data_IF_836748707670
#
_entry.id   IF_836748707670
#
_cell.length_a   1.000
_cell.length_b   1.000
_cell.length_c   1.000
_cell.angle_alpha   90.00
_cell.angle_beta   90.00
_cell.angle_gamma   90.00
#
_symmetry.space_group_name_H-M   'P 1'
#
loop_
_entity.id
_entity.type
_entity.pdbx_description
1 polymer ?
#
# COMPACT_ATOMS: atom_id res chain seq x y z
N UNK A 1 5.80 0.31 -20.87
CA UNK A 1 5.75 2.12 -20.74
C UNK A 1 6.40 2.63 -19.65
N UNK A 2 7.22 3.68 -20.00
CA UNK A 2 7.53 4.00 -18.94
C UNK A 2 6.73 5.36 -18.83
N UNK A 3 6.31 6.00 -17.40
CA UNK A 3 5.62 7.27 -17.08
C UNK A 3 6.71 8.43 -17.32
N UNK A 4 8.20 8.06 -17.28
CA UNK A 4 9.23 9.46 -17.02
C UNK A 4 9.87 9.78 -18.34
N UNK A 5 9.83 11.13 -18.39
CA UNK A 5 9.68 11.80 -19.84
C UNK A 5 10.86 12.91 -19.35
N UNK A 6 11.74 13.57 -20.20
CA UNK A 6 12.63 14.36 -19.91
C UNK A 6 11.95 15.54 -19.21
N UNK A 7 10.86 15.69 -19.08
CA UNK A 7 10.32 17.04 -18.75
C UNK A 7 9.94 16.24 -17.06
N UNK A 8 10.31 15.16 -16.60
CA UNK A 8 10.12 14.36 -15.23
C UNK A 8 8.83 13.41 -15.50
N UNK A 9 7.97 12.72 -14.25
CA UNK A 9 6.89 12.02 -14.23
C UNK A 9 5.68 11.97 -15.14
N UNK A 10 5.19 11.78 -16.14
CA UNK A 10 3.57 12.21 -16.40
C UNK A 10 2.59 11.76 -15.22
N UNK A 11 2.77 10.93 -14.60
CA UNK A 11 1.47 10.92 -13.75
C UNK A 11 1.71 11.15 -12.17
N UNK A 12 2.66 12.33 -11.82
CA UNK A 12 3.37 12.59 -10.98
C UNK A 12 1.97 12.81 -9.65
N UNK A 13 1.12 13.64 -9.67
CA UNK A 13 0.18 13.96 -9.01
C UNK A 13 -1.09 12.51 -8.91
N UNK A 14 -0.84 11.14 -9.41
CA UNK A 14 -1.63 10.34 -9.09
C UNK A 14 -0.84 9.06 -9.14
N UNK A 15 0.83 9.33 -8.84
CA UNK A 15 1.81 8.12 -8.68
C UNK A 15 1.23 7.12 -7.37
N UNK A 16 1.57 5.65 -7.67
CA UNK A 16 1.20 5.05 -6.98
C UNK A 16 1.54 4.86 -5.45
N UNK A 17 1.44 4.68 -4.31
CA UNK A 17 1.74 4.62 -3.31
C UNK A 17 3.32 3.91 -2.64
N UNK A 18 3.59 3.23 -3.95
CA UNK A 18 5.19 2.87 -3.40
C UNK A 18 5.95 4.16 -3.83
N UNK A 19 6.15 4.70 -4.95
CA UNK A 19 6.59 6.02 -5.59
C UNK A 19 6.23 7.34 -4.62
N UNK A 20 5.47 7.37 -3.42
CA UNK A 20 4.93 8.04 -2.65
C UNK A 20 5.91 8.10 -1.67
N UNK A 21 6.09 6.88 -1.33
CA UNK A 21 6.67 6.22 0.11
C UNK A 21 8.34 6.76 -0.52
N UNK A 22 9.18 6.73 -1.50
CA UNK A 22 10.48 6.77 -1.89
C UNK A 22 10.84 8.00 -1.76
N UNK A 23 11.83 8.49 -0.99
CA UNK A 23 12.99 7.28 -0.69
C UNK A 23 12.97 6.55 0.63
N UNK A 24 11.87 6.40 1.55
CA UNK A 24 11.50 5.52 2.30
C UNK A 24 10.61 4.70 2.20
N UNK A 25 11.67 3.32 2.79
CA UNK A 25 11.34 2.02 2.60
C UNK A 25 10.79 1.53 3.86
N UNK A 26 9.52 0.66 3.53
CA UNK A 26 8.73 0.50 5.25
C UNK A 26 8.60 -1.01 5.01
N UNK A 27 9.67 -1.73 5.50
CA UNK A 27 9.02 -3.18 5.92
C UNK A 27 8.36 -3.53 7.55
N UNK A 28 7.19 -4.73 7.32
CA UNK A 28 6.30 -4.87 8.11
C UNK A 28 6.86 -6.45 8.27
N UNK A 29 7.30 -6.73 9.73
CA UNK A 29 8.40 -8.36 9.84
C UNK A 29 6.84 -9.22 10.48
N UNK A 30 6.08 -8.82 10.35
CA UNK A 30 4.59 -9.57 10.51
C UNK A 30 3.96 -10.97 9.81
N UNK A 31 5.19 -12.37 9.70
CA UNK A 31 4.06 -12.68 9.45
C UNK A 31 2.90 -13.74 10.56
N UNK A 32 2.00 -12.94 9.59
CA UNK A 32 0.84 -13.97 10.54
C UNK A 32 0.25 -13.43 11.19
N UNK A 33 -0.15 -11.87 11.28
CA UNK A 33 -0.78 -11.62 12.29
C UNK A 33 0.08 -11.47 13.91
N UNK A 34 0.57 -10.76 14.71
CA UNK A 34 1.35 -11.20 15.61
C UNK A 34 0.29 -10.50 16.91
N UNK A 35 0.51 -11.51 17.42
CA UNK A 35 0.02 -11.35 19.11
C UNK A 35 0.96 -10.95 20.21
N UNK A 36 1.00 -9.93 20.84
CA UNK A 36 1.67 -9.94 21.93
C UNK A 36 1.74 -11.46 22.76
N UNK A 37 2.59 -11.41 23.64
CA UNK A 37 2.82 -12.60 24.66
C UNK A 37 1.21 -12.82 25.64
N UNK A 38 0.41 -11.82 25.87
CA UNK A 38 -0.77 -11.93 26.79
C UNK A 38 -1.98 -12.00 25.80
N UNK A 39 -1.38 -12.25 24.12
CA UNK A 39 -2.67 -12.45 23.20
C UNK A 39 -3.22 -11.49 22.57
N UNK A 40 -2.54 -9.96 23.15
CA UNK A 40 -3.62 -9.20 22.37
C UNK A 40 -2.49 -8.86 20.80
N UNK A 41 -3.71 -8.20 20.08
CA UNK A 41 -3.60 -8.00 18.66
C UNK A 41 -2.38 -6.84 18.64
N UNK A 42 -0.98 -6.92 18.14
CA UNK A 42 -0.09 -5.54 18.38
C UNK A 42 -0.43 -4.97 17.71
N UNK A 43 -0.73 -3.59 17.89
CA UNK A 43 -1.34 -2.43 17.18
C UNK A 43 -0.26 -2.05 16.20
N UNK A 44 -0.34 -1.83 14.88
CA UNK A 44 -0.24 -1.56 13.50
C UNK A 44 1.08 -0.67 13.40
N UNK A 45 1.74 0.09 14.08
CA UNK A 45 2.27 0.84 14.17
C UNK A 45 3.68 0.74 15.27
N UNK A 46 3.79 -0.39 15.82
CA UNK A 46 4.55 -0.52 16.67
C UNK A 46 6.40 -1.63 15.96
N UNK A 47 5.22 -2.51 14.88
CA UNK A 47 6.34 -3.16 14.02
C UNK A 47 6.65 -3.14 12.65
N UNK A 48 6.31 -1.42 12.49
CA UNK A 48 6.93 -1.46 11.19
C UNK A 48 8.01 -0.43 11.26
N UNK A 49 9.17 -1.46 10.41
CA UNK A 49 11.01 -0.60 10.39
C UNK A 49 10.65 0.29 8.61
N UNK A 50 11.10 1.22 9.07
CA UNK A 50 11.34 2.41 8.22
C UNK A 50 12.76 2.20 7.92
N UNK A 51 13.15 2.53 6.70
CA UNK A 51 15.13 2.24 6.14
C UNK A 51 15.12 3.43 5.00
N UNK A 52 15.63 3.50 4.67
CA UNK A 52 15.67 4.65 3.48
C UNK A 52 16.61 4.13 2.27
N UNK A 53 15.92 4.57 1.29
CA UNK A 53 16.42 4.00 -0.18
C UNK A 53 17.20 4.67 -1.13
N UNK A 54 18.69 4.22 -1.26
CA UNK A 54 19.83 5.47 -1.83
C UNK A 54 19.75 4.42 -3.04
N UNK A 55 19.35 5.50 -4.35
CA UNK A 55 19.98 5.14 -5.71
C UNK A 55 20.65 6.08 -5.82
N UNK A 56 21.74 6.03 -7.01
CA UNK A 56 22.81 6.94 -7.18
C UNK A 56 22.27 8.24 -8.24
N UNK A 57 21.09 7.67 -9.08
CA UNK A 57 20.28 8.67 -9.93
C UNK A 57 19.66 9.65 -8.64
N UNK A 58 19.19 9.78 -7.68
CA UNK A 58 18.31 10.04 -7.17
C UNK A 58 19.06 11.87 -6.56
N UNK A 59 19.05 12.48 -6.98
CA UNK A 59 19.03 13.79 -6.68
C UNK A 59 18.47 14.53 -5.55
N UNK A 60 17.20 13.94 -5.11
CA UNK A 60 16.62 14.11 -3.56
C UNK A 60 17.48 14.00 -2.91
N UNK A 61 18.66 13.22 -2.82
CA UNK A 61 19.98 13.27 -1.56
C UNK A 61 20.87 14.04 -1.46
N UNK A 62 20.52 14.99 -2.40
CA UNK A 62 21.99 16.42 -2.36
C UNK A 62 20.88 17.09 -1.87
N UNK A 63 19.64 17.55 -1.83
CA UNK A 63 19.09 18.68 -1.03
C UNK A 63 19.67 19.19 0.55
N UNK A 64 19.54 19.65 0.62
CA UNK A 64 19.98 20.89 1.97
C UNK A 64 18.28 20.34 3.15
N UNK A 65 16.88 20.24 2.41
CA UNK A 65 16.03 19.76 3.48
C UNK A 65 16.08 18.74 3.90
N UNK A 66 16.38 18.79 5.14
CA UNK A 66 16.29 17.62 6.14
C UNK A 66 14.32 17.33 6.36
N UNK A 67 14.55 15.85 6.11
CA UNK A 67 12.82 15.41 6.24
C UNK A 67 12.90 14.48 7.93
N UNK A 68 11.92 14.61 8.63
CA UNK A 68 11.64 13.21 9.29
C UNK A 68 10.34 12.55 8.37
N UNK A 69 10.85 10.80 8.63
CA UNK A 69 9.63 9.94 8.24
C UNK A 69 8.14 10.45 8.62
N UNK A 70 7.63 11.21 9.38
CA UNK A 70 6.45 11.87 9.64
C UNK A 70 6.39 12.98 8.50
N UNK A 71 7.13 13.54 8.55
CA UNK A 71 6.96 14.83 7.72
C UNK A 71 6.55 14.42 6.20
N UNK A 72 7.71 13.73 5.55
CA UNK A 72 7.44 13.06 4.52
C UNK A 72 6.31 12.12 4.41
N UNK A 73 5.93 11.35 5.15
CA UNK A 73 4.69 10.97 5.10
C UNK A 73 3.73 11.56 5.13
N UNK A 74 3.49 12.90 6.08
CA UNK A 74 2.05 13.79 5.78
C UNK A 74 1.89 14.29 4.52
N UNK A 75 3.75 15.38 3.31
CA UNK A 75 3.67 15.71 2.76
C UNK A 75 3.25 14.63 1.55
N UNK A 76 3.68 13.51 1.31
CA UNK A 76 3.26 11.99 0.25
C UNK A 76 1.68 12.07 0.19
N UNK A 77 1.16 12.40 1.57
CA UNK A 77 -0.16 11.92 1.48
C UNK A 77 -0.50 10.15 1.27
N UNK A 78 0.68 9.44 2.03
CA UNK A 78 0.44 8.19 2.62
C UNK A 78 0.08 7.59 3.46
N UNK A 79 -0.32 8.31 4.21
CA UNK A 79 -1.18 7.74 5.39
C UNK A 79 -2.48 7.28 5.16
N UNK A 80 -3.42 8.10 4.20
CA UNK A 80 -4.68 7.85 3.98
C UNK A 80 -4.78 6.80 2.85
N UNK A 81 -3.65 6.38 2.03
CA UNK A 81 -3.40 5.61 1.41
C UNK A 81 -3.16 3.97 2.38
N UNK A 82 -2.34 4.12 3.56
CA UNK A 82 -2.11 3.40 4.46
C UNK A 82 -3.19 2.49 4.50
N UNK A 83 -4.53 3.51 5.62
CA UNK A 83 -5.39 3.26 5.74
C UNK A 83 -6.06 2.25 5.00
N UNK A 84 -6.22 2.72 3.79
CA UNK A 84 -6.96 2.19 2.55
C UNK A 84 -6.40 0.18 2.42
N UNK A 85 -5.05 0.61 2.25
CA UNK A 85 -4.48 -0.91 2.61
C UNK A 85 -4.63 -1.78 3.86
N UNK A 86 -4.47 -1.18 4.73
CA UNK A 86 -4.81 -2.16 5.98
C UNK A 86 -6.52 -2.54 5.76
N UNK A 87 -7.38 -1.76 5.02
CA UNK A 87 -8.61 -2.71 4.63
C UNK A 87 -8.32 -3.57 3.74
N UNK A 88 -7.92 -3.54 2.83
CA UNK A 88 -7.50 -4.19 1.33
C UNK A 88 -6.72 -5.67 2.54
N UNK A 89 -5.81 -5.60 3.17
CA UNK A 89 -5.16 -6.12 3.72
C UNK A 89 -5.93 -7.76 4.64
N UNK A 90 -6.95 -6.64 5.27
CA UNK A 90 -8.17 -7.86 6.11
C UNK A 90 -8.92 -8.72 4.74
N UNK A 91 -9.15 -8.11 3.78
CA UNK A 91 -9.97 -8.93 3.04
C UNK A 91 -8.98 -9.74 2.05
N UNK A 92 -7.30 -9.69 1.86
CA UNK A 92 -6.65 -10.58 1.44
C UNK A 92 -6.56 -12.13 2.41
N UNK A 93 -6.00 -11.48 3.72
CA UNK A 93 -5.92 -12.27 5.29
C UNK A 93 -7.27 -13.36 5.24
N UNK A 94 -8.31 -12.58 4.93
CA UNK A 94 -9.95 -13.57 5.16
C UNK A 94 -9.84 -14.73 4.15
N UNK A 95 -9.59 -13.85 2.37
CA UNK A 95 -9.38 -15.19 1.78
C UNK A 95 -8.31 -16.23 2.13
N UNK A 96 -7.07 -16.04 2.39
CA UNK A 96 -6.44 -16.61 3.09
C UNK A 96 -6.16 -17.55 3.81
N UNK A 97 -7.57 -17.29 4.82
CA UNK A 97 -8.25 -18.17 5.86
C UNK A 97 -8.96 -19.15 5.60
N UNK A 98 -9.21 -19.42 4.27
CA UNK A 98 -10.16 -20.28 3.62
C UNK A 98 -9.46 -21.60 2.72
N UNK A 99 -7.54 -21.48 2.99
CA UNK A 99 -7.24 -22.40 2.67
C UNK A 99 -6.34 -22.50 0.98
N UNK A 100 -5.66 -23.39 0.43
CA UNK A 100 -4.84 -23.09 -0.74
C UNK A 100 -5.82 -23.74 -1.44
N UNK A 101 -7.06 -24.72 -1.36
CA UNK A 101 -7.30 -25.26 -2.08
C UNK A 101 -8.71 -24.76 -2.57
N UNK A 102 -9.36 -22.99 -1.51
CA UNK A 102 -10.37 -22.18 -1.83
C UNK A 102 -10.42 -21.74 -3.25
N UNK A 103 -11.00 -22.44 -3.92
CA UNK A 103 -11.51 -21.53 -5.52
C UNK A 103 -12.47 -20.25 -5.30
N UNK A 104 -12.42 -19.50 -5.91
CA UNK A 104 -13.33 -18.30 -6.07
C UNK A 104 -14.67 -19.09 -7.10
N UNK A 105 -15.57 -18.80 -6.46
CA UNK A 105 -16.75 -19.24 -7.89
C UNK A 105 -16.77 -17.93 -8.89
N UNK A 106 -16.96 -18.63 -10.21
CA UNK A 106 -16.74 -17.45 -11.25
C UNK A 106 -17.46 -16.00 -11.27
N UNK A 107 -18.76 -16.48 -10.24
CA UNK A 107 -19.36 -15.34 -9.49
C UNK A 107 -19.04 -14.17 -8.83
N UNK A 108 -17.82 -14.17 -7.70
CA UNK A 108 -17.21 -14.31 -7.10
C UNK A 108 -15.84 -13.47 -7.28
N UNK A 109 -15.51 -13.73 -8.82
CA UNK A 109 -14.48 -13.37 -9.45
C UNK A 109 -15.10 -12.34 -10.27
N UNK A 110 -15.80 -12.33 -11.00
CA UNK A 110 -16.65 -11.32 -11.66
C UNK A 110 -16.93 -10.14 -11.25
N UNK A 111 -17.40 -9.94 -9.36
CA UNK A 111 -17.57 -9.84 -8.97
C UNK A 111 -16.92 -8.86 -8.09
N UNK A 112 -15.44 -9.38 -8.24
CA UNK A 112 -14.22 -8.56 -7.58
C UNK A 112 -13.71 -8.18 -8.72
N UNK A 113 -13.57 -8.30 -10.25
CA UNK A 113 -13.56 -7.62 -11.09
C UNK A 113 -13.90 -6.34 -11.51
N UNK A 114 -15.55 -6.41 -11.38
CA UNK A 114 -16.16 -5.09 -11.83
C UNK A 114 -15.98 -4.07 -10.34
N UNK A 115 -15.81 -4.59 -9.53
CA UNK A 115 -15.45 -3.88 -8.45
C UNK A 115 -14.01 -2.79 -8.62
N UNK A 116 -13.49 -3.51 -9.05
CA UNK A 116 -11.50 -3.07 -9.45
C UNK A 116 -11.67 -2.35 -10.56
N UNK A 117 -12.84 -2.54 -11.35
CA UNK A 117 -11.95 -1.79 -12.92
C UNK A 117 -13.50 -0.94 -13.03
N UNK A 118 -14.98 -1.17 -12.91
CA UNK A 118 -16.05 -0.54 -13.21
C UNK A 118 -16.88 -0.39 -11.98
N UNK A 119 -16.45 0.67 -10.89
CA UNK A 119 -17.06 1.43 -9.78
C UNK A 119 -18.04 1.51 -9.96
N UNK A 120 -18.79 1.91 -11.13
CA UNK A 120 -20.07 2.65 -11.59
C UNK A 120 -21.00 1.64 -11.79
N UNK A 121 -20.53 0.38 -12.59
CA UNK A 121 -21.56 -0.58 -12.66
C UNK A 121 -21.81 -1.56 -12.01
N UNK A 122 -20.80 -1.78 -10.62
CA UNK A 122 -20.88 -2.35 -9.45
C UNK A 122 -21.85 -1.63 -8.53
N UNK A 123 -22.00 -0.66 -8.32
CA UNK A 123 -22.76 -0.03 -7.52
C UNK A 123 -23.86 0.04 -7.93
N UNK A 124 -24.24 -0.17 -9.46
CA UNK A 124 -25.89 -0.03 -10.08
C UNK A 124 -26.69 -1.63 -9.69
N UNK A 125 -25.58 -2.78 -9.37
CA UNK A 125 -25.69 -3.78 -9.15
C UNK A 125 -25.41 -4.36 -7.75
N UNK A 126 -24.73 -3.60 -6.72
CA UNK A 126 -24.84 -4.21 -5.50
C UNK A 126 -25.05 -3.16 -4.41
N UNK A 127 -25.36 -1.85 -4.85
CA UNK A 127 -25.77 -0.90 -3.85
C UNK A 127 -26.92 -0.33 -3.74
#
# INVERSE_FOLDING_TARGET
>A
MSFVTDEGCTVYTDRPTACRYYPVGMADFREGGGRDEHGNELTADEDKFYFLVREDHCKGHEEDKEWTVGEWRADQGVDVRDEMNKKWLRLIMRRKSFGHQATLSEQAKRMFFMASTDLGHFRRFYL
#
